data_IF_709963226800
#
_entry.id   IF_709963226800
#
_cell.length_a   1.000
_cell.length_b   1.000
_cell.length_c   1.000
_cell.angle_alpha   90.00
_cell.angle_beta   90.00
_cell.angle_gamma   90.00
#
_symmetry.space_group_name_H-M   'P 1'
#
loop_
_entity.id
_entity.type
_entity.pdbx_description
1 polymer ?
#
# COMPACT_ATOMS: atom_id res chain seq x y z
N UNK A 1 -14.27 24.95 6.63
CA UNK A 1 -14.60 23.80 5.87
C UNK A 1 -15.13 23.61 4.83
N UNK A 2 -14.39 23.72 3.52
CA UNK A 2 -15.10 23.64 2.42
C UNK A 2 -14.62 22.82 1.53
N UNK A 3 -15.17 21.75 1.40
CA UNK A 3 -14.96 20.54 0.65
C UNK A 3 -15.35 20.97 -0.83
N UNK A 4 -14.39 21.28 -2.16
CA UNK A 4 -14.25 21.43 -3.03
C UNK A 4 -14.65 19.93 -3.97
N UNK A 5 -15.69 19.92 -4.34
CA UNK A 5 -16.02 18.90 -5.16
C UNK A 5 -15.88 19.15 -7.07
N UNK A 6 -14.33 18.45 -7.59
CA UNK A 6 -14.54 18.34 -8.73
C UNK A 6 -15.15 17.18 -9.91
N UNK A 7 -16.80 17.32 -10.06
CA UNK A 7 -17.23 15.86 -10.55
C UNK A 7 -15.88 15.80 -12.10
N UNK A 8 -15.92 14.66 -12.07
CA UNK A 8 -15.20 14.27 -13.46
C UNK A 8 -16.24 13.15 -13.41
N UNK A 9 -17.21 12.60 -14.91
CA UNK A 9 -17.54 11.14 -15.18
C UNK A 9 -16.81 10.27 -15.70
N UNK A 10 -16.16 9.19 -15.03
CA UNK A 10 -15.20 8.07 -15.19
C UNK A 10 -14.56 7.74 -14.24
N UNK A 11 -14.42 6.30 -13.99
CA UNK A 11 -14.25 5.71 -12.83
C UNK A 11 -12.59 6.09 -12.37
N UNK A 12 -12.70 7.45 -11.48
CA UNK A 12 -11.99 7.68 -10.85
C UNK A 12 -11.35 7.44 -9.52
N UNK A 13 -10.15 7.02 -9.44
CA UNK A 13 -9.63 6.42 -7.72
C UNK A 13 -9.80 7.91 -6.92
N UNK A 14 -10.60 7.94 -6.13
CA UNK A 14 -10.48 8.85 -4.86
C UNK A 14 -9.45 8.75 -4.05
N UNK A 15 -8.05 9.58 -3.85
CA UNK A 15 -7.17 9.30 -2.99
C UNK A 15 -7.73 10.47 -2.07
N UNK A 16 -7.85 10.13 -0.79
CA UNK A 16 -7.94 11.09 0.25
C UNK A 16 -6.65 11.66 0.80
N UNK A 17 -6.63 13.14 0.56
CA UNK A 17 -5.77 14.02 0.71
C UNK A 17 -6.61 14.59 1.99
N UNK A 18 -5.62 14.91 2.92
CA UNK A 18 -5.98 15.67 4.50
C UNK A 18 -5.29 16.50 4.29
N UNK A 19 -5.50 17.92 4.14
CA UNK A 19 -5.19 18.61 4.26
C UNK A 19 -4.85 19.52 5.32
N UNK A 20 -3.35 19.69 5.84
CA UNK A 20 -3.20 19.75 6.91
C UNK A 20 -3.68 21.62 7.13
N UNK A 21 -3.86 21.96 8.67
CA UNK A 21 -4.46 23.35 8.25
C UNK A 21 -2.39 23.69 8.73
N UNK A 22 -2.67 25.00 7.88
CA UNK A 22 -1.34 26.01 7.78
C UNK A 22 -0.82 26.77 9.10
N UNK A 23 -1.78 26.45 10.27
CA UNK A 23 -1.39 26.83 11.58
C UNK A 23 -0.62 26.46 12.42
N UNK A 24 0.71 25.56 12.19
CA UNK A 24 1.79 25.79 12.49
C UNK A 24 2.55 26.91 13.33
N UNK A 25 2.35 27.57 13.87
CA UNK A 25 3.53 28.54 14.24
C UNK A 25 4.28 27.81 14.89
N UNK A 26 5.44 27.64 14.37
CA UNK A 26 6.96 26.86 15.33
C UNK A 26 6.87 27.90 16.09
N UNK A 27 6.75 27.17 17.47
CA UNK A 27 7.27 27.55 18.99
C UNK A 27 6.92 26.15 19.49
N UNK A 28 7.79 25.60 20.09
CA UNK A 28 7.56 24.39 21.32
C UNK A 28 6.24 24.72 21.88
N UNK A 29 5.36 24.06 21.80
CA UNK A 29 4.04 23.64 22.48
C UNK A 29 4.66 21.85 22.50
N UNK A 30 4.69 21.47 23.78
CA UNK A 30 4.48 20.29 24.37
C UNK A 30 2.72 19.72 24.97
N UNK A 31 2.06 20.19 23.80
CA UNK A 31 0.55 19.75 24.01
C UNK A 31 0.17 19.20 22.84
N UNK A 32 0.56 18.81 21.71
CA UNK A 32 0.33 18.07 20.69
C UNK A 32 0.10 16.33 21.22
N UNK A 33 -0.88 16.21 21.37
CA UNK A 33 -1.01 14.31 21.24
C UNK A 33 -0.30 13.77 20.38
N UNK A 34 1.31 13.59 20.76
CA UNK A 34 1.94 12.54 19.72
C UNK A 34 1.55 11.59 20.00
N UNK A 35 1.67 10.86 18.82
CA UNK A 35 1.09 9.46 18.49
C UNK A 35 1.76 8.44 19.38
N UNK A 36 1.67 7.63 19.82
CA UNK A 36 2.66 6.63 20.28
C UNK A 36 2.91 5.45 19.31
N UNK A 37 4.09 5.65 18.93
CA UNK A 37 4.34 4.04 17.82
C UNK A 37 3.00 2.69 17.71
N UNK A 38 2.84 2.40 18.50
CA UNK A 38 1.82 1.10 18.77
C UNK A 38 0.49 1.60 18.37
N UNK A 39 0.25 3.08 18.15
CA UNK A 39 -0.82 4.36 18.10
C UNK A 39 -0.97 4.26 16.35
N UNK A 40 0.23 4.80 16.20
CA UNK A 40 0.35 4.38 15.08
C UNK A 40 0.33 3.66 13.96
N UNK A 41 0.94 2.13 14.51
CA UNK A 41 0.60 1.10 14.28
C UNK A 41 -0.36 0.59 13.94
N UNK A 42 -1.61 0.81 14.84
CA UNK A 42 -2.74 0.86 14.98
C UNK A 42 -3.67 1.39 13.96
N UNK A 43 -3.63 2.38 13.60
CA UNK A 43 -4.33 3.28 12.61
C UNK A 43 -3.59 2.93 11.04
N UNK A 44 -2.41 2.69 10.78
CA UNK A 44 -1.79 2.19 9.61
C UNK A 44 -1.80 1.27 9.07
N UNK A 45 -2.31 -0.14 9.96
CA UNK A 45 -1.50 -1.45 9.61
C UNK A 45 -2.88 -2.10 8.79
N UNK A 46 -4.24 -1.35 9.12
CA UNK A 46 -5.61 -1.81 8.49
C UNK A 46 -5.43 -1.17 6.90
N UNK A 47 -4.28 -0.04 6.30
CA UNK A 47 -3.83 0.11 5.40
C UNK A 47 -3.28 -0.35 4.57
N UNK A 48 -3.02 -1.12 5.01
CA UNK A 48 -1.30 -2.20 4.93
C UNK A 48 -1.74 -3.78 4.80
N UNK A 49 -1.39 -4.51 3.00
CA UNK A 49 -1.61 -5.41 2.70
C UNK A 49 -0.39 -6.38 2.34
N UNK A 50 -0.20 -7.70 2.98
CA UNK A 50 0.76 -9.00 1.96
C UNK A 50 0.07 -8.43 0.70
N UNK A 51 1.40 -8.93 -0.05
CA UNK A 51 1.11 -9.11 -1.76
C UNK A 51 2.32 -10.53 -2.04
N UNK A 52 1.84 -11.45 -2.10
CA UNK A 52 2.45 -12.75 -2.95
C UNK A 52 2.27 -12.99 -4.10
N UNK A 53 3.13 -13.12 -5.07
CA UNK A 53 3.56 -13.30 -6.40
C UNK A 53 3.91 -14.76 -6.64
N UNK A 54 3.42 -15.31 -7.93
CA UNK A 54 3.82 -16.28 -8.56
C UNK A 54 4.68 -16.02 -9.64
N UNK A 55 5.37 -16.51 -10.29
CA UNK A 55 6.13 -16.76 -11.46
C UNK A 55 6.68 -17.85 -12.23
N UNK A 56 6.63 -18.27 -13.15
CA UNK A 56 6.71 -19.34 -13.92
C UNK A 56 8.17 -19.09 -14.76
N UNK A 57 8.96 -19.75 -14.40
CA UNK A 57 10.45 -19.82 -14.86
C UNK A 57 10.48 -21.07 -15.45
N UNK A 58 10.98 -21.05 -17.17
CA UNK A 58 11.51 -22.11 -17.72
C UNK A 58 12.95 -22.56 -17.56
N UNK A 59 12.87 -23.27 -16.33
CA UNK A 59 14.37 -23.91 -16.60
C UNK A 59 14.62 -24.69 -17.96
N UNK A 60 15.57 -24.62 -18.56
CA UNK A 60 16.10 -25.35 -19.57
C UNK A 60 17.16 -26.63 -18.52
N UNK A 61 16.25 -27.64 -18.15
CA UNK A 61 16.84 -28.27 -17.76
C UNK A 61 16.41 -29.75 -18.62
N UNK A 62 17.49 -30.64 -19.06
CA UNK A 62 17.47 -31.83 -20.13
C UNK A 62 16.11 -32.73 -19.81
N UNK A 63 15.21 -32.50 -18.96
CA UNK A 63 14.00 -33.45 -18.92
C UNK A 63 12.79 -32.36 -18.71
N UNK A 64 13.04 -30.60 -19.33
CA UNK A 64 11.58 -29.83 -19.50
C UNK A 64 10.89 -29.85 -18.35
N UNK A 65 11.62 -29.20 -17.15
CA UNK A 65 10.70 -29.14 -16.09
C UNK A 65 10.31 -27.11 -15.95
N UNK A 66 9.11 -27.22 -15.53
CA UNK A 66 8.67 -25.48 -15.29
C UNK A 66 8.80 -25.49 -13.38
N UNK A 67 9.16 -24.52 -12.78
CA UNK A 67 9.13 -24.32 -11.63
C UNK A 67 8.67 -23.11 -11.03
N UNK A 68 8.08 -23.14 -10.19
CA UNK A 68 6.91 -21.66 -10.11
C UNK A 68 8.22 -21.16 -8.89
N UNK A 69 8.37 -19.92 -9.07
CA UNK A 69 8.78 -18.60 -8.28
C UNK A 69 8.29 -18.18 -7.55
N UNK A 70 8.07 -17.92 -6.12
CA UNK A 70 7.32 -17.53 -5.36
C UNK A 70 7.89 -16.11 -4.75
N UNK A 71 7.71 -14.79 -4.85
CA UNK A 71 7.44 -13.36 -4.30
C UNK A 71 6.75 -12.73 -3.02
N UNK A 72 7.27 -12.21 -2.18
CA UNK A 72 6.39 -11.54 -1.34
C UNK A 72 7.01 -9.96 -0.84
N UNK A 73 6.13 -9.12 -0.77
CA UNK A 73 6.13 -7.84 -1.05
C UNK A 73 4.89 -7.22 0.29
N UNK A 74 5.07 -6.00 0.37
CA UNK A 74 3.94 -4.91 1.12
C UNK A 74 3.34 -4.19 -0.08
N UNK A 75 1.65 -3.64 0.14
CA UNK A 75 1.36 -2.90 -0.50
C UNK A 75 0.53 -1.81 0.66
N UNK A 76 -0.10 -1.05 -0.33
CA UNK A 76 -0.77 0.19 0.62
C UNK A 76 -2.20 0.39 0.11
N UNK A 77 -3.46 0.11 0.94
CA UNK A 77 -4.57 0.45 0.26
C UNK A 77 -5.00 1.77 0.35
N UNK A 78 -5.28 2.32 -1.60
CA UNK A 78 -5.29 3.72 -1.76
C UNK A 78 -6.72 4.20 -2.26
N UNK A 79 -8.15 3.13 -1.94
CA UNK A 79 -9.03 3.40 -2.41
C UNK A 79 -9.92 2.27 -1.45
N UNK A 80 -10.86 2.50 -0.90
CA UNK A 80 -12.20 1.70 -0.45
C UNK A 80 -12.69 0.59 -1.29
N UNK A 81 -12.44 0.72 -3.10
CA UNK A 81 -13.25 -0.35 -3.97
C UNK A 81 -11.78 -1.27 -4.52
N UNK A 82 -10.83 -1.04 -4.29
CA UNK A 82 -9.85 -2.08 -3.61
C UNK A 82 -8.35 -1.54 -4.44
N UNK A 83 -8.03 -0.33 -5.16
CA UNK A 83 -6.97 -0.01 -5.80
C UNK A 83 -5.70 -0.18 -4.49
N UNK A 84 -5.14 -0.84 -4.66
CA UNK A 84 -3.90 -0.61 -3.96
C UNK A 84 -1.91 -0.25 -4.31
N UNK A 85 -1.64 0.26 -3.75
CA UNK A 85 -0.25 0.64 -4.38
C UNK A 85 0.73 -0.19 -4.28
N UNK A 86 1.74 -0.23 -4.64
CA UNK A 86 3.25 -1.24 -4.48
C UNK A 86 4.28 -0.82 -5.14
N UNK A 87 5.69 -1.76 -5.34
CA UNK A 87 6.17 -1.41 -5.71
C UNK A 87 6.28 -2.31 -6.84
N UNK A 88 6.70 -1.68 -8.10
CA UNK A 88 6.62 -2.14 -9.57
C UNK A 88 7.47 -3.84 -9.50
N UNK A 89 8.94 -3.70 -9.34
CA UNK A 89 9.90 -4.97 -8.72
C UNK A 89 9.00 -6.15 -8.22
N UNK A 90 7.76 -6.15 -6.97
CA UNK A 90 7.57 -6.72 -6.30
C UNK A 90 6.54 -7.75 -7.60
N UNK A 91 5.87 -6.93 -8.57
CA UNK A 91 4.77 -7.76 -9.60
C UNK A 91 5.46 -8.14 -10.88
N UNK A 92 6.47 -7.41 -11.40
CA UNK A 92 7.10 -7.68 -12.54
C UNK A 92 7.30 -9.21 -12.89
N UNK A 93 7.05 -9.17 -14.31
CA UNK A 93 7.16 -10.91 -14.59
C UNK A 93 6.09 -11.49 -14.00
N UNK A 94 5.39 -11.41 -12.45
CA UNK A 94 4.79 -12.65 -12.09
C UNK A 94 2.95 -12.98 -13.13
N UNK A 95 2.95 -14.12 -12.80
CA UNK A 95 1.87 -14.53 -13.32
C UNK A 95 0.46 -14.94 -12.62
N UNK A 96 0.85 -14.51 -11.62
CA UNK A 96 -0.09 -14.20 -10.24
C UNK A 96 0.27 -13.34 -9.51
N UNK A 97 -0.80 -13.02 -8.98
CA UNK A 97 -0.95 -11.54 -7.93
C UNK A 97 -1.68 -12.14 -6.90
N UNK A 98 -1.18 -12.38 -5.47
CA UNK A 98 -2.31 -12.07 -4.31
C UNK A 98 -2.56 -11.44 -3.61
N UNK A 99 -3.11 -10.66 -2.91
CA UNK A 99 -3.56 -9.87 -1.90
C UNK A 99 -3.80 -10.48 -0.75
N UNK A 100 -3.48 -10.24 0.85
CA UNK A 100 -4.04 -10.65 2.16
C UNK A 100 -3.83 -9.12 2.65
N UNK A 101 -5.51 -9.03 3.42
CA UNK A 101 -5.52 -7.76 4.06
C UNK A 101 -5.00 -8.31 5.50
N UNK A 102 -4.51 -7.00 6.05
CA UNK A 102 -4.35 -7.38 7.15
C UNK A 102 -5.48 -7.89 8.61
N UNK A 103 -5.11 -8.91 9.19
CA UNK A 103 -5.57 -9.40 10.20
C UNK A 103 -6.58 -10.60 9.30
N UNK A 104 -6.83 -10.65 7.99
CA UNK A 104 -7.75 -11.42 7.43
C UNK A 104 -7.05 -12.80 7.05
N UNK A 105 -7.50 -13.85 6.72
CA UNK A 105 -6.35 -15.22 6.42
C UNK A 105 -7.11 -15.03 4.71
N UNK A 106 -8.05 -14.95 4.04
CA UNK A 106 -8.78 -14.58 2.81
C UNK A 106 -7.58 -13.90 2.08
N UNK A 107 -7.38 -14.15 0.97
CA UNK A 107 -6.28 -14.21 -0.21
C UNK A 107 -7.53 -13.31 -1.97
N UNK A 108 -7.28 -12.46 -1.93
CA UNK A 108 -8.22 -11.60 -3.27
C UNK A 108 -6.62 -11.94 -3.97
N UNK A 109 -7.40 -12.68 -5.15
CA UNK A 109 -6.65 -12.11 -6.73
C UNK A 109 -6.66 -10.77 -7.43
N UNK A 110 -5.24 -10.43 -7.37
CA UNK A 110 -4.97 -9.31 -8.06
C UNK A 110 -4.54 -8.97 -9.28
N UNK A 111 -5.30 -7.95 -9.83
CA UNK A 111 -5.33 -7.03 -11.29
C UNK A 111 -3.90 -6.07 -11.04
N UNK A 112 -2.74 -6.26 -12.22
CA UNK A 112 -2.30 -5.53 -12.01
C UNK A 112 -2.71 -3.71 -12.97
N UNK A 113 -3.01 -3.03 -12.63
CA UNK A 113 -3.31 -1.85 -13.00
C UNK A 113 -2.50 -1.27 -13.94
N UNK A 114 -1.23 -1.13 -14.00
CA UNK A 114 -0.17 -0.30 -14.28
C UNK A 114 1.15 -0.28 -13.56
N UNK A 115 1.92 -0.26 -13.94
CA UNK A 115 3.14 0.14 -13.43
C UNK A 115 4.39 0.69 -13.89
N UNK A 116 5.36 1.10 -13.79
CA UNK A 116 6.22 2.15 -13.80
C UNK A 116 7.95 1.55 -13.09
N UNK A 117 8.68 0.86 -13.94
CA UNK A 117 9.89 0.48 -13.30
C UNK A 117 10.65 2.07 -13.15
N UNK A 118 10.90 2.59 -13.60
CA UNK A 118 11.48 3.97 -13.25
C UNK A 118 11.05 4.44 -11.94
N UNK A 119 9.90 4.36 -11.67
CA UNK A 119 9.67 5.10 -9.92
C UNK A 119 9.65 4.18 -9.48
N UNK A 120 9.65 2.70 -9.75
CA UNK A 120 9.60 1.33 -9.07
C UNK A 120 7.78 1.29 -8.40
N UNK A 121 7.07 1.63 -9.30
CA UNK A 121 5.63 2.29 -9.36
C UNK A 121 4.75 1.07 -9.15
N UNK A 122 3.51 0.08 -8.39
CA UNK A 122 2.47 -0.38 -9.25
C UNK A 122 1.38 -0.26 -8.94
N UNK A 123 0.39 -0.09 -9.28
CA UNK A 123 -0.83 -0.17 -8.80
C UNK A 123 -2.08 -1.40 -9.57
N UNK A 124 -2.51 -1.66 -8.19
CA UNK A 124 -2.93 -3.31 -8.28
C UNK A 124 -4.82 -3.07 -8.19
N UNK A 125 -5.68 -3.98 -8.13
CA UNK A 125 -6.80 -3.63 -8.40
C UNK A 125 -7.30 -5.12 -7.66
N UNK A 126 -8.00 -5.18 -6.94
CA UNK A 126 -8.82 -6.19 -5.79
C UNK A 126 -10.25 -6.74 -5.61
N UNK A 127 -11.15 -7.32 -5.99
CA UNK A 127 -12.41 -6.79 -6.08
C UNK A 127 -12.79 -7.29 -4.25
N UNK A 128 -12.50 -6.26 -3.86
CA UNK A 128 -13.40 -5.75 -2.42
C UNK A 128 -13.54 -4.54 -2.23
N UNK A 129 -14.41 -4.17 -1.24
CA UNK A 129 -15.32 -3.05 -1.16
C UNK A 129 -14.82 -2.84 0.82
N UNK A 130 -15.48 -1.56 0.89
CA UNK A 130 -15.55 -1.05 2.41
C UNK A 130 -13.89 -1.14 3.17
N UNK A 131 -12.62 -1.07 1.72
CA UNK A 131 -11.47 -1.14 3.06
C UNK A 131 -11.56 -0.19 3.44
N UNK A 132 -10.24 0.41 4.15
CA UNK A 132 -9.64 1.30 4.49
C UNK A 132 -8.40 1.99 4.05
N UNK A 133 -8.36 2.86 3.13
CA UNK A 133 -7.28 3.69 2.87
C UNK A 133 -6.62 4.25 3.30
N UNK A 134 -5.22 4.02 2.89
CA UNK A 134 -4.17 5.06 4.14
C UNK A 134 -4.46 6.19 3.48
N UNK A 135 -3.96 7.19 4.92
CA UNK A 135 -4.37 8.91 4.79
C UNK A 135 -2.82 9.11 3.85
N UNK A 136 -2.82 9.67 2.86
CA UNK A 136 -2.03 10.56 2.13
C UNK A 136 -1.27 11.80 2.61
N UNK A 137 -0.16 11.79 3.09
CA UNK A 137 0.30 13.35 3.84
C UNK A 137 0.99 13.99 2.99
N UNK A 138 1.37 15.17 3.10
CA UNK A 138 2.38 15.94 2.42
C UNK A 138 3.83 15.59 2.63
N UNK A 139 4.62 15.35 1.76
CA UNK A 139 6.09 15.14 1.97
C UNK A 139 7.07 16.15 2.52
N UNK A 140 6.87 17.58 1.24
CA UNK A 140 7.03 18.77 1.57
C UNK A 140 6.93 19.31 2.63
N UNK A 141 6.33 18.93 3.46
CA UNK A 141 5.80 19.37 5.07
C UNK A 141 6.87 18.64 6.14
N UNK A 142 7.32 17.83 5.57
CA UNK A 142 8.45 17.08 6.71
C UNK A 142 9.73 17.64 6.97
N UNK A 143 10.26 17.51 7.83
CA UNK A 143 11.68 18.11 8.69
C UNK A 143 12.86 17.29 8.84
N UNK A 144 13.68 17.67 8.47
CA UNK A 144 15.05 16.63 9.38
C UNK A 144 14.67 16.58 10.49
N UNK A 145 15.10 15.77 11.27
CA UNK A 145 14.94 14.70 12.61
C UNK A 145 13.59 14.89 13.27
N UNK A 146 12.43 14.41 12.16
CA UNK A 146 11.14 14.11 12.71
C UNK A 146 11.48 12.42 13.04
N UNK A 147 10.43 12.09 13.40
CA UNK A 147 10.01 10.61 13.56
C UNK A 147 9.54 9.98 12.80
N UNK A 148 9.77 8.69 12.10
CA UNK A 148 9.69 8.11 11.21
C UNK A 148 9.40 6.54 11.22
N UNK A 149 8.01 6.21 11.11
CA UNK A 149 7.90 5.13 11.23
C UNK A 149 7.35 4.11 10.34
N UNK A 150 7.84 3.03 9.58
CA UNK A 150 7.81 1.76 8.48
C UNK A 150 7.08 1.33 9.00
N UNK A 151 5.50 0.51 8.03
CA UNK A 151 5.10 -0.47 8.28
C UNK A 151 5.03 -1.26 6.96
N UNK A 152 5.11 -1.93 7.26
CA UNK A 152 4.71 -3.35 6.01
C UNK A 152 4.46 -4.59 6.47
N UNK A 153 4.02 -5.16 5.29
CA UNK A 153 3.82 -7.22 5.43
C UNK A 153 5.10 -7.78 4.44
N UNK A 154 6.59 -7.70 4.66
CA UNK A 154 7.06 -8.06 3.18
C UNK A 154 6.82 -9.64 3.10
N UNK A 155 6.58 -10.47 4.01
CA UNK A 155 6.71 -12.05 4.51
C UNK A 155 5.21 -12.44 4.06
N UNK A 156 3.80 -11.74 4.04
CA UNK A 156 2.72 -12.35 4.31
C UNK A 156 2.31 -13.44 4.99
N UNK A 157 3.65 -13.51 6.39
CA UNK A 157 3.01 -14.33 7.03
C UNK A 157 2.88 -14.41 8.38
N UNK A 158 3.23 -12.95 8.88
CA UNK A 158 3.26 -12.28 9.87
C UNK A 158 1.35 -11.82 9.96
N UNK A 159 1.02 -12.42 10.46
CA UNK A 159 -0.32 -12.28 11.29
C UNK A 159 0.07 -12.05 12.37
N UNK A 160 -0.32 -10.30 12.33
CA UNK A 160 0.02 -9.78 13.65
C UNK A 160 -0.18 -10.34 14.93
N UNK A 161 0.48 -10.63 15.83
CA UNK A 161 0.47 -10.51 17.13
C UNK A 161 0.64 -9.33 17.94
#
# INVERSE_FOLDING_TARGET
MVASRAGLTGNQVVVQQVERSTDATAAGSTDGTSMSVQQIASVASPSVVAITTEQMSSSQTWFGGYYVQSGAGSGVIISQDGYILTCAHVVNGATSVKVQLNGSDESYDATVVGQDSTSDIAVLKIDATGLTPAVIGDSDALAVGEVAVAVGNPLGTLSNT
#
